data_IF_561751982745
#
_entry.id   IF_561751982745
#
_cell.length_a   1.000
_cell.length_b   1.000
_cell.length_c   1.000
_cell.angle_alpha   90.00
_cell.angle_beta   90.00
_cell.angle_gamma   90.00
#
_symmetry.space_group_name_H-M   'P 1'
#
loop_
_entity.id
_entity.type
_entity.pdbx_description
1 polymer ?
#
# COMPACT_ATOMS: atom_id res chain seq x y z
N UNK A 1 13.84 15.05 9.83
CA UNK A 1 13.02 14.71 9.18
C UNK A 1 13.49 13.47 7.93
N UNK A 2 13.16 12.53 8.31
CA UNK A 2 13.75 10.99 7.03
C UNK A 2 12.13 10.92 6.24
N UNK A 3 12.43 11.36 4.99
CA UNK A 3 11.31 10.73 4.12
C UNK A 3 11.40 9.04 3.90
N UNK A 4 10.61 8.37 4.59
CA UNK A 4 10.76 6.59 4.22
C UNK A 4 9.96 6.61 3.28
N UNK A 5 9.14 7.27 2.48
CA UNK A 5 8.13 6.40 1.30
C UNK A 5 7.32 7.62 0.35
N UNK A 6 7.73 7.86 -0.69
CA UNK A 6 6.38 8.48 -1.53
C UNK A 6 4.84 7.08 -1.35
N UNK A 7 4.08 7.55 -1.26
CA UNK A 7 2.44 6.36 -1.81
C UNK A 7 1.64 7.63 -2.81
N UNK A 8 1.31 6.59 -3.67
CA UNK A 8 0.03 7.05 -4.38
C UNK A 8 -1.09 7.19 -4.12
N UNK A 9 -2.06 7.93 -4.13
CA UNK A 9 -3.42 7.79 -4.05
C UNK A 9 -3.66 7.77 -5.42
N UNK A 10 -4.17 7.00 -6.15
CA UNK A 10 -4.60 6.67 -7.83
C UNK A 10 -6.01 7.22 -6.94
N UNK A 11 -7.10 7.78 -7.70
CA UNK A 11 -8.11 8.13 -8.06
C UNK A 11 -9.05 7.62 -9.24
N UNK A 12 -9.39 6.64 -9.39
CA UNK A 12 -10.03 6.04 -10.56
C UNK A 12 -11.07 6.68 -11.07
N UNK A 13 -11.98 7.94 -10.57
CA UNK A 13 -12.65 9.02 -11.44
C UNK A 13 -11.93 10.00 -10.97
N UNK A 14 -10.68 10.57 -11.88
CA UNK A 14 -10.44 11.95 -10.98
C UNK A 14 -11.70 13.17 -11.92
N UNK A 15 -11.11 14.39 -10.99
CA UNK A 15 -11.98 15.35 -12.37
C UNK A 15 -11.26 15.69 -13.28
N UNK A 16 -12.26 15.99 -14.62
CA UNK A 16 -11.76 15.75 -16.06
C UNK A 16 -11.15 17.05 -15.97
N UNK A 17 -9.59 17.30 -16.73
CA UNK A 17 -9.71 18.28 -16.64
C UNK A 17 -8.88 18.65 -18.40
N UNK A 18 -9.39 20.28 -18.90
CA UNK A 18 -9.76 20.33 -20.67
C UNK A 18 -8.22 20.86 -20.67
N UNK A 19 -7.36 20.11 -20.19
CA UNK A 19 -6.25 20.40 -20.66
C UNK A 19 -5.39 19.20 -21.97
N UNK A 20 -4.93 20.22 -23.11
CA UNK A 20 -4.67 19.11 -24.48
C UNK A 20 -2.98 19.03 -24.44
N UNK A 21 -2.50 19.44 -23.62
CA UNK A 21 -0.83 19.32 -23.75
C UNK A 21 -0.27 18.70 -22.29
N UNK A 22 -0.94 17.71 -21.72
CA UNK A 22 -0.26 16.90 -20.69
C UNK A 22 -1.76 15.68 -20.49
N UNK A 23 -0.73 15.13 -19.84
CA UNK A 23 -1.91 13.92 -19.47
C UNK A 23 -3.01 14.55 -17.90
N UNK A 24 -4.35 13.96 -17.82
CA UNK A 24 -4.90 14.28 -16.70
C UNK A 24 -4.37 13.63 -15.62
N UNK A 25 -4.36 14.59 -14.56
CA UNK A 25 -3.66 13.88 -13.45
C UNK A 25 -4.73 13.34 -12.40
N UNK A 26 -4.54 11.83 -12.28
CA UNK A 26 -5.18 10.83 -11.98
C UNK A 26 -5.05 10.35 -10.47
N UNK A 27 -3.99 11.01 -9.73
CA UNK A 27 -3.26 11.14 -8.23
C UNK A 27 -2.61 11.80 -7.80
N UNK A 28 -2.70 11.47 -6.36
CA UNK A 28 -2.13 12.60 -4.66
C UNK A 28 -1.12 11.59 -4.84
N UNK A 29 -0.37 12.45 -4.10
CA UNK A 29 1.05 12.24 -3.33
C UNK A 29 0.91 12.00 -1.58
N UNK A 30 1.17 10.89 -1.15
CA UNK A 30 0.95 10.58 0.65
C UNK A 30 2.68 10.28 0.79
N UNK A 31 3.22 11.00 1.87
CA UNK A 31 4.56 11.15 2.20
C UNK A 31 4.67 10.51 3.35
N UNK A 32 5.14 9.50 3.80
CA UNK A 32 5.62 9.06 5.15
C UNK A 32 7.27 9.67 5.83
N UNK A 33 7.12 10.41 6.88
CA UNK A 33 7.92 10.62 7.48
C UNK A 33 8.64 10.35 8.59
N UNK A 34 9.34 10.35 9.36
CA UNK A 34 9.84 9.91 10.09
C UNK A 34 10.93 11.00 11.20
N UNK A 35 11.00 11.30 12.53
CA UNK A 35 11.89 12.21 13.10
C UNK A 35 13.05 11.39 13.35
N UNK A 36 13.14 9.72 13.63
CA UNK A 36 14.32 9.26 13.43
C UNK A 36 14.65 7.74 12.46
N UNK A 37 15.58 7.48 12.61
CA UNK A 37 15.49 6.27 11.68
C UNK A 37 14.89 5.01 12.33
N UNK A 38 14.75 4.72 13.06
CA UNK A 38 13.66 4.12 14.11
C UNK A 38 12.80 4.80 14.48
N UNK A 39 11.24 4.12 13.95
CA UNK A 39 9.96 4.49 14.09
C UNK A 39 8.75 3.66 14.12
N UNK A 40 8.00 4.05 15.05
CA UNK A 40 6.84 2.68 15.24
C UNK A 40 6.24 2.57 13.63
N UNK A 41 5.86 1.18 13.18
CA UNK A 41 5.07 1.16 11.74
C UNK A 41 4.47 -0.27 11.94
N UNK A 42 3.27 -0.61 11.74
CA UNK A 42 2.49 -1.62 12.22
C UNK A 42 2.26 -2.34 10.89
N UNK A 43 3.22 -2.97 9.78
CA UNK A 43 3.00 -3.62 8.89
C UNK A 43 1.74 -4.63 8.66
N UNK A 44 1.19 -5.41 9.49
CA UNK A 44 0.41 -6.71 10.14
C UNK A 44 -0.75 -5.70 9.85
N UNK A 45 -0.91 -4.19 10.49
CA UNK A 45 -2.13 -3.94 10.53
C UNK A 45 -2.95 -3.55 9.22
N UNK A 46 -2.18 -3.31 8.50
CA UNK A 46 -2.03 -2.96 7.10
C UNK A 46 -1.89 -3.69 5.92
N UNK A 47 -1.77 -5.01 6.25
CA UNK A 47 -1.68 -5.74 5.61
C UNK A 47 -2.66 -6.05 4.07
N UNK A 48 -2.69 -6.51 2.71
CA UNK A 48 -3.63 -6.43 1.84
C UNK A 48 -3.51 -8.06 1.25
N UNK A 49 -4.68 -8.58 0.46
CA UNK A 49 -5.50 -9.90 0.10
C UNK A 49 -4.22 -10.28 -0.46
N UNK A 50 -3.12 -11.22 -0.47
CA UNK A 50 -2.23 -11.75 -1.63
C UNK A 50 -3.48 -11.93 -2.77
N UNK A 51 -3.15 -10.85 -4.09
CA UNK A 51 -3.72 -11.09 -4.82
C UNK A 51 -2.41 -11.82 -6.00
N UNK A 52 -2.84 -12.96 -6.61
CA UNK A 52 -1.47 -13.73 -7.20
C UNK A 52 -1.15 -14.72 -6.85
N UNK A 53 0.02 -15.38 -7.56
CA UNK A 53 0.60 -17.04 -7.26
C UNK A 53 0.50 -16.99 -5.82
N UNK A 54 -0.27 -17.60 -5.50
CA UNK A 54 -0.56 -18.48 -4.23
C UNK A 54 0.28 -19.67 -4.13
N UNK A 55 1.23 -19.94 -5.04
CA UNK A 55 1.35 -21.50 -5.04
C UNK A 55 0.76 -22.29 -4.70
N UNK A 56 -0.63 -22.47 -5.25
CA UNK A 56 -1.73 -23.05 -5.36
C UNK A 56 -1.24 -23.87 -6.61
N UNK A 57 -1.19 -25.10 -6.23
CA UNK A 57 -1.72 -26.13 -7.32
C UNK A 57 -2.68 -26.11 -7.91
N UNK A 58 -2.65 -26.32 -9.46
CA UNK A 58 -3.67 -26.34 -10.07
C UNK A 58 -4.77 -27.14 -10.02
N UNK A 59 -6.12 -26.81 -9.80
CA UNK A 59 -7.20 -27.87 -9.50
C UNK A 59 -6.85 -29.03 -10.09
N UNK A 60 -5.96 -29.15 -10.77
CA UNK A 60 -5.56 -30.68 -11.75
C UNK A 60 -4.26 -30.89 -10.87
N UNK A 61 -3.46 -30.66 -10.09
CA UNK A 61 -3.02 -31.10 -9.27
C UNK A 61 -1.00 -31.49 -10.10
N UNK A 62 -1.18 -30.69 -10.93
CA UNK A 62 -0.03 -30.32 -11.68
C UNK A 62 0.55 -28.96 -11.24
N UNK A 63 2.09 -29.20 -10.70
CA UNK A 63 2.86 -28.15 -10.83
C UNK A 63 3.34 -27.12 -12.23
N UNK A 64 2.95 -25.96 -11.83
CA UNK A 64 3.80 -25.14 -12.83
C UNK A 64 5.12 -25.27 -13.37
N UNK A 65 5.89 -25.98 -12.64
CA UNK A 65 7.22 -26.40 -13.13
C UNK A 65 7.05 -27.49 -14.54
N UNK A 66 5.81 -28.27 -14.56
CA UNK A 66 5.53 -29.01 -15.48
C UNK A 66 4.41 -28.38 -16.18
N UNK A 67 3.90 -27.35 -16.06
CA UNK A 67 3.04 -26.75 -17.15
C UNK A 67 3.87 -26.31 -18.99
N UNK A 68 2.95 -26.84 -19.90
CA UNK A 68 3.63 -27.56 -21.37
C UNK A 68 4.06 -25.75 -21.67
N UNK A 69 3.62 -24.91 -21.46
CA UNK A 69 3.60 -23.22 -21.41
C UNK A 69 5.34 -22.72 -20.54
N UNK A 70 5.48 -23.25 -19.57
CA UNK A 70 6.26 -23.12 -18.42
C UNK A 70 8.25 -23.70 -19.11
N UNK A 71 8.91 -22.75 -20.26
CA UNK A 71 9.67 -23.46 -20.90
C UNK A 71 9.77 -23.14 -22.08
N UNK A 72 8.30 -22.82 -23.00
CA UNK A 72 8.72 -22.20 -24.36
C UNK A 72 9.04 -20.72 -24.82
N UNK A 73 8.37 -20.14 -23.22
CA UNK A 73 8.97 -18.65 -23.31
C UNK A 73 10.44 -18.12 -22.18
N UNK A 74 11.12 -18.98 -22.38
CA UNK A 74 12.37 -19.13 -22.32
C UNK A 74 13.20 -18.71 -23.47
N UNK A 75 12.69 -17.75 -24.16
CA UNK A 75 13.14 -16.66 -25.13
C UNK A 75 14.26 -16.41 -24.63
N UNK A 76 15.51 -16.69 -25.43
CA UNK A 76 16.51 -15.99 -26.04
C UNK A 76 16.67 -14.79 -25.27
N UNK A 77 17.66 -15.57 -24.02
CA UNK A 77 18.59 -14.77 -23.08
C UNK A 77 19.24 -13.61 -24.40
N UNK A 78 19.32 -12.56 -23.66
CA UNK A 78 20.04 -11.22 -25.09
C UNK A 78 21.65 -12.26 -24.75
N UNK A 79 22.48 -11.69 -26.23
CA UNK A 79 23.50 -12.44 -26.67
C UNK A 79 24.61 -12.24 -25.72
N UNK A 80 25.06 -12.66 -24.79
CA UNK A 80 25.97 -12.22 -24.02
C UNK A 80 25.69 -12.55 -22.40
N UNK A 81 24.48 -13.07 -22.11
CA UNK A 81 24.18 -13.38 -20.96
C UNK A 81 24.02 -15.07 -20.34
N UNK A 82 24.76 -15.80 -21.26
CA UNK A 82 25.72 -17.27 -21.29
C UNK A 82 26.73 -17.31 -21.33
N UNK A 83 27.47 -16.56 -21.10
CA UNK A 83 29.07 -16.16 -20.93
C UNK A 83 29.15 -17.25 -19.61
N UNK A 84 30.35 -18.18 -19.83
CA UNK A 84 30.85 -19.62 -18.78
C UNK A 84 30.92 -19.59 -17.56
N UNK A 85 31.51 -20.15 -17.44
CA UNK A 85 32.17 -20.29 -16.39
C UNK A 85 32.40 -19.28 -15.06
N UNK A 86 31.70 -18.33 -14.73
CA UNK A 86 31.58 -16.90 -13.85
C UNK A 86 30.75 -15.39 -14.73
N UNK A 87 29.76 -15.79 -15.49
CA UNK A 87 28.63 -15.31 -15.69
C UNK A 87 27.73 -15.37 -14.68
N UNK A 88 27.20 -14.02 -15.08
CA UNK A 88 25.83 -13.73 -13.90
C UNK A 88 24.91 -14.83 -13.39
N UNK A 89 24.80 -16.00 -14.69
CA UNK A 89 24.00 -16.81 -14.79
C UNK A 89 24.17 -18.40 -13.62
N UNK A 90 25.93 -17.92 -13.24
CA UNK A 90 26.49 -19.38 -12.55
C UNK A 90 26.47 -18.90 -11.10
N UNK A 91 26.14 -17.92 -10.97
CA UNK A 91 26.00 -17.76 -9.01
C UNK A 91 25.09 -17.68 -8.83
N UNK A 92 23.56 -18.46 -9.43
CA UNK A 92 22.77 -19.46 -8.55
C UNK A 92 22.90 -20.87 -8.86
N UNK A 93 23.65 -21.24 -9.18
CA UNK A 93 24.41 -23.07 -9.88
C UNK A 93 25.07 -23.92 -9.17
N UNK A 94 25.75 -22.65 -8.01
CA UNK A 94 27.24 -23.12 -7.37
C UNK A 94 27.41 -23.33 -6.28
N UNK A 95 26.07 -22.91 -5.45
CA UNK A 95 25.62 -23.50 -3.99
C UNK A 95 24.64 -24.50 -3.86
N UNK A 96 23.97 -24.74 -5.12
CA UNK A 96 23.23 -26.11 -4.48
C UNK A 96 23.67 -27.49 -5.38
N UNK A 97 24.82 -27.69 -4.44
CA UNK A 97 25.57 -29.46 -4.50
C UNK A 97 24.73 -30.10 -3.23
N UNK A 98 23.92 -29.84 -2.41
CA UNK A 98 23.33 -31.10 -2.22
C UNK A 98 21.71 -30.55 -1.93
N UNK A 99 20.91 -31.56 -2.43
CA UNK A 99 19.38 -31.50 -1.85
C UNK A 99 18.99 -31.51 -1.13
N UNK A 100 18.75 -30.50 -0.28
CA UNK A 100 18.13 -30.80 1.27
C UNK A 100 16.73 -31.45 0.73
N UNK A 101 16.80 -32.44 1.38
CA UNK A 101 15.78 -32.98 1.16
C UNK A 101 14.70 -31.96 1.64
N UNK A 102 13.56 -31.32 0.96
CA UNK A 102 12.57 -30.35 1.98
C UNK A 102 11.82 -31.73 1.95
N UNK A 103 11.53 -32.09 3.60
CA UNK A 103 10.46 -32.31 3.89
C UNK A 103 9.60 -31.33 4.27
N UNK A 104 8.46 -31.92 3.83
CA UNK A 104 7.03 -31.16 3.21
C UNK A 104 6.68 -30.52 4.54
N UNK A 105 7.22 -29.33 4.75
CA UNK A 105 6.43 -28.21 5.54
C UNK A 105 6.43 -27.05 4.54
N UNK A 106 6.00 -26.72 3.59
CA UNK A 106 5.61 -25.59 2.65
C UNK A 106 4.89 -24.93 3.76
N UNK A 107 5.40 -23.87 3.85
CA UNK A 107 4.71 -22.91 4.65
C UNK A 107 3.46 -22.65 4.07
N UNK A 108 2.04 -22.57 5.16
CA UNK A 108 0.76 -22.21 4.45
C UNK A 108 1.14 -21.09 3.37
N UNK A 109 0.79 -21.15 2.64
CA UNK A 109 0.73 -19.81 1.63
C UNK A 109 -0.14 -18.88 1.79
N UNK A 110 0.85 -17.39 2.46
CA UNK A 110 0.17 -16.33 3.25
C UNK A 110 -0.77 -15.86 2.32
N UNK A 111 -1.67 -16.16 2.66
CA UNK A 111 -2.82 -15.06 2.32
C UNK A 111 -2.94 -13.61 2.07
N UNK A 112 -1.83 -13.15 2.49
CA UNK A 112 -1.94 -11.58 2.93
C UNK A 112 -0.14 -11.46 2.48
N UNK A 113 -0.32 -10.26 2.20
CA UNK A 113 0.84 -9.64 1.73
C UNK A 113 1.04 -7.91 2.31
N UNK A 114 2.28 -7.35 2.19
CA UNK A 114 3.00 -6.13 2.45
C UNK A 114 1.67 -5.07 1.94
N UNK A 115 1.60 -4.41 2.26
CA UNK A 115 0.44 -3.43 1.10
C UNK A 115 1.37 -2.76 0.61
N UNK A 116 1.25 -2.41 -0.75
CA UNK A 116 1.83 -1.97 -1.75
C UNK A 116 1.40 -0.20 -1.80
N UNK A 117 2.33 0.44 -2.64
CA UNK A 117 2.79 2.05 -2.30
C UNK A 117 1.34 2.58 -3.33
N UNK A 118 0.84 2.20 -4.11
CA UNK A 118 -0.22 1.99 -4.78
C UNK A 118 -1.35 2.02 -4.55
N UNK A 119 -2.47 3.57 -3.61
CA UNK A 119 -3.61 2.93 -3.20
C UNK A 119 -5.14 3.46 -3.80
N UNK A 120 -5.72 2.37 -4.58
CA UNK A 120 -6.50 2.81 -5.28
C UNK A 120 -7.88 3.13 -4.64
N UNK A 121 -8.20 4.39 -4.52
CA UNK A 121 -9.48 4.93 -3.70
C UNK A 121 -10.03 5.89 -4.06
N UNK A 122 -11.70 5.39 -4.53
CA UNK A 122 -12.58 6.68 -5.10
C UNK A 122 -12.76 7.66 -4.25
N UNK A 123 -12.39 9.06 -4.74
CA UNK A 123 -12.67 10.09 -4.27
C UNK A 123 -14.63 9.78 -3.77
N UNK A 124 -14.73 10.56 -2.15
CA UNK A 124 -16.10 10.78 -1.68
C UNK A 124 -16.46 11.51 -2.08
N UNK A 125 -17.76 12.44 -2.20
CA UNK A 125 -18.30 13.41 -2.22
C UNK A 125 -18.67 13.49 -1.41
N UNK A 126 -18.41 15.03 -0.47
CA UNK A 126 -18.68 15.54 0.94
C UNK A 126 -19.86 16.21 0.80
N UNK A 127 -20.64 16.95 1.17
CA UNK A 127 -21.73 17.36 0.75
C UNK A 127 -21.72 19.01 1.45
N UNK A 128 -21.17 18.85 2.78
CA UNK A 128 -20.78 20.07 3.55
C UNK A 128 -19.55 20.87 3.79
N UNK A 129 -18.73 20.33 2.44
CA UNK A 129 -17.30 20.63 2.74
C UNK A 129 -17.29 21.08 1.55
N UNK A 130 -17.07 22.50 0.85
CA UNK A 130 -16.20 22.60 -0.78
C UNK A 130 -14.75 22.78 -0.94
N UNK A 131 -14.23 21.85 0.16
CA UNK A 131 -12.41 21.78 -0.47
C UNK A 131 -11.88 20.52 0.21
N UNK A 132 -11.18 20.38 -0.80
CA UNK A 132 -9.81 19.35 -0.51
C UNK A 132 -10.26 18.63 0.77
N UNK A 133 -11.48 17.75 0.57
CA UNK A 133 -11.90 16.62 1.50
C UNK A 133 -10.80 15.18 0.92
N UNK A 134 -10.85 14.04 1.80
CA UNK A 134 -10.29 12.75 1.40
C UNK A 134 -11.22 11.77 2.05
N UNK A 135 -11.47 10.40 1.63
CA UNK A 135 -11.95 9.92 2.37
C UNK A 135 -11.52 9.02 3.39
N UNK A 136 -12.69 8.39 4.21
CA UNK A 136 -12.35 7.74 5.48
C UNK A 136 -10.71 6.72 5.12
N UNK A 137 -11.40 5.69 4.10
CA UNK A 137 -10.51 4.61 3.62
C UNK A 137 -9.10 4.75 3.39
N UNK A 138 -9.04 6.06 2.95
CA UNK A 138 -7.66 6.91 2.77
C UNK A 138 -6.45 6.59 3.81
N UNK A 139 -7.33 7.60 4.93
CA UNK A 139 -6.38 7.94 6.20
C UNK A 139 -6.62 6.32 6.92
N UNK A 140 -7.41 5.13 7.11
CA UNK A 140 -7.48 4.25 8.12
C UNK A 140 -5.78 3.41 7.97
N UNK A 141 -5.24 3.22 7.00
CA UNK A 141 -3.78 2.60 6.88
C UNK A 141 -2.96 3.39 7.28
N UNK A 142 -3.17 4.78 6.76
CA UNK A 142 -2.08 5.97 7.55
C UNK A 142 -2.20 5.58 8.91
N UNK A 143 -2.67 5.92 10.07
CA UNK A 143 -3.19 5.53 10.91
C UNK A 143 -2.74 4.18 12.08
N UNK A 144 -3.68 3.17 11.42
CA UNK A 144 -3.28 1.97 11.33
C UNK A 144 -1.39 1.52 11.64
N UNK A 145 -0.88 2.19 10.56
CA UNK A 145 0.54 2.10 10.27
C UNK A 145 1.27 2.91 11.43
N UNK A 146 0.61 4.17 11.33
CA UNK A 146 1.85 5.23 12.13
C UNK A 146 1.39 5.37 13.86
N UNK A 147 0.42 4.99 14.04
CA UNK A 147 -0.10 5.07 15.10
C UNK A 147 -0.48 3.72 16.24
N UNK A 148 -0.13 3.41 17.07
CA UNK A 148 -0.51 2.09 18.11
C UNK A 148 -1.54 2.43 18.58
N UNK A 149 -2.60 1.56 19.02
CA UNK A 149 -3.52 1.38 19.88
C UNK A 149 -3.66 2.02 21.19
N UNK A 150 -4.76 2.85 21.47
CA UNK A 150 -4.94 4.29 22.55
C UNK A 150 -3.54 5.36 22.13
N UNK A 151 -2.71 5.16 21.38
CA UNK A 151 -1.79 6.20 20.80
C UNK A 151 -2.39 7.68 20.56
N UNK A 152 -1.34 8.30 20.29
CA UNK A 152 -2.49 9.77 19.55
C UNK A 152 -2.18 10.49 18.49
N UNK A 153 -3.23 10.64 17.43
CA UNK A 153 -3.11 11.39 16.11
C UNK A 153 -3.41 13.01 16.15
N UNK A 154 -2.64 13.69 15.47
CA UNK A 154 -2.54 14.89 15.71
C UNK A 154 -2.82 15.06 14.15
N UNK A 155 -3.52 16.16 13.70
CA UNK A 155 -3.93 16.63 12.44
C UNK A 155 -4.40 18.47 12.61
N UNK A 156 -2.98 18.86 12.09
CA UNK A 156 -2.48 20.23 11.95
C UNK A 156 -3.58 21.22 11.17
N UNK A 157 -4.56 20.55 10.59
CA UNK A 157 -5.55 20.89 9.08
C UNK A 157 -6.52 20.04 9.35
N UNK A 158 -7.44 20.10 10.72
CA UNK A 158 -8.50 18.98 10.37
C UNK A 158 -9.61 19.33 9.90
N UNK A 159 -10.01 20.26 9.22
CA UNK A 159 -10.92 20.70 8.41
C UNK A 159 -12.35 20.00 8.67
N UNK A 160 -12.79 19.16 8.20
CA UNK A 160 -13.83 18.31 8.73
C UNK A 160 -14.24 17.15 9.45
N UNK A 161 -12.54 17.04 10.11
CA UNK A 161 -12.07 16.27 11.14
C UNK A 161 -12.22 14.75 10.73
N UNK A 162 -12.12 14.19 9.59
CA UNK A 162 -11.61 13.34 9.09
C UNK A 162 -10.79 12.65 9.91
N UNK A 163 -9.84 12.72 9.71
CA UNK A 163 -8.47 12.61 10.74
C UNK A 163 -9.08 11.71 12.17
N UNK A 164 -9.98 12.49 12.80
CA UNK A 164 -9.98 12.52 13.89
C UNK A 164 -11.24 11.48 14.42
N UNK A 165 -12.46 11.92 13.76
CA UNK A 165 -13.22 10.69 13.44
C UNK A 165 -12.82 9.24 13.16
N UNK A 166 -11.89 9.43 11.96
CA UNK A 166 -11.13 7.74 11.87
C UNK A 166 -10.16 7.36 13.35
N UNK A 167 -9.75 8.45 13.38
CA UNK A 167 -8.28 7.77 14.79
C UNK A 167 -9.48 7.75 15.71
N UNK A 168 -10.61 7.95 16.44
CA UNK A 168 -11.82 7.32 17.23
C UNK A 168 -12.30 6.12 17.00
N UNK A 169 -12.56 6.16 15.72
CA UNK A 169 -13.19 4.57 15.13
C UNK A 169 -12.80 3.41 15.40
N UNK A 170 -10.99 4.07 15.45
CA UNK A 170 -9.70 2.49 15.20
C UNK A 170 -9.19 2.76 16.93
N UNK A 171 -9.85 3.16 17.96
CA UNK A 171 -8.96 3.13 19.24
C UNK A 171 -8.27 3.97 19.88
N UNK A 172 -7.73 5.27 18.78
CA UNK A 172 -7.03 6.22 18.69
C UNK A 172 -7.27 7.24 19.39
N UNK A 173 -6.52 7.79 20.60
CA UNK A 173 -7.31 9.62 20.87
C UNK A 173 -6.33 10.53 19.55
N UNK A 174 -7.35 11.36 19.19
CA UNK A 174 -6.92 12.57 18.31
C UNK A 174 -7.04 14.05 18.57
N UNK A 175 -6.25 14.48 18.10
CA UNK A 175 -6.51 16.22 18.52
C UNK A 175 -5.97 16.86 17.29
N UNK A 176 -7.44 17.77 16.88
CA UNK A 176 -7.53 18.16 15.53
C UNK A 176 -7.03 19.65 15.54
N UNK A 177 -6.02 20.55 14.64
CA UNK A 177 -6.38 22.26 14.86
C UNK A 177 -7.15 22.87 13.59
N UNK A 178 -7.89 23.55 13.50
CA UNK A 178 -8.69 24.21 12.42
C UNK A 178 -9.04 25.33 12.61
N UNK A 179 -8.22 26.30 11.68
CA UNK A 179 -8.33 28.04 11.73
C UNK A 179 -10.11 28.56 11.25
N UNK A 180 -10.84 27.46 10.62
CA UNK A 180 -12.09 28.14 9.59
C UNK A 180 -13.28 27.62 10.98
N UNK A 181 -13.99 28.70 11.83
CA UNK A 181 -14.63 28.09 12.53
C UNK A 181 -16.18 27.21 12.36
N UNK A 182 -16.49 27.72 11.09
CA UNK A 182 -17.33 27.02 9.98
C UNK A 182 -17.32 25.28 10.10
N UNK A 183 -15.93 25.08 9.89
CA UNK A 183 -15.00 23.18 10.22
C UNK A 183 -15.24 22.79 10.92
N UNK A 184 -15.30 23.65 12.49
CA UNK A 184 -15.11 23.17 13.50
C UNK A 184 -16.91 23.02 13.81
N UNK A 185 -17.84 23.53 13.56
CA UNK A 185 -19.21 23.11 13.83
C UNK A 185 -20.20 22.15 12.77
N UNK A 186 -19.31 21.84 11.85
CA UNK A 186 -19.66 20.87 10.85
C UNK A 186 -19.19 19.22 11.67
N UNK A 187 -17.92 19.45 12.59
CA UNK A 187 -17.96 18.50 13.15
C UNK A 187 -18.19 18.21 14.26
N UNK A 188 -19.03 19.54 14.98
CA UNK A 188 -19.15 19.13 16.56
C UNK A 188 -20.90 20.17 16.57
N UNK A 189 -21.72 19.69 15.41
CA UNK A 189 -23.26 20.31 15.54
C UNK A 189 -23.89 20.38 16.70
N UNK A 190 -23.56 21.88 17.25
CA UNK A 190 -24.71 22.47 18.13
C UNK A 190 -26.10 21.66 18.39
N UNK A 191 -26.12 20.98 19.49
CA UNK A 191 -27.76 20.23 19.82
C UNK A 191 -28.45 21.62 19.48
N UNK A 192 -29.65 21.09 18.58
CA UNK A 192 -30.42 22.44 18.64
C UNK A 192 -31.74 21.46 19.59
#
# INVERSE_FOLDING_TARGET
WYLRQDIIWHKPNPMPESVTDRCTKAHEYIFLFSKSAKYYFDAEAIKEPATGWNGSKFEDGKNLINHPNVGKNRQRKPAGWDTGKGGHGSFHRSGRAEAIEYTEIAPEASTTRNKRSVWTVPPQPFKEAHFATFPENLIVPCILAGCPAGGLVLDPFNGSGTTRIVANKLGRNAIGFELNPEYIEIENPTPQ
#
